data_IF_640473802303
#
_entry.id   IF_640473802303
#
_cell.length_a   1.000
_cell.length_b   1.000
_cell.length_c   1.000
_cell.angle_alpha   90.00
_cell.angle_beta   90.00
_cell.angle_gamma   90.00
#
_symmetry.space_group_name_H-M   'P 1'
#
loop_
_entity.id
_entity.type
_entity.pdbx_description
1 polymer ?
#
# COMPACT_ATOMS: atom_id res chain seq x y z
N UNK A 1 -9.77 15.82 14.44
CA UNK A 1 -9.50 16.24 13.41
C UNK A 1 -9.00 17.89 13.49
N UNK A 2 -9.16 18.62 14.12
CA UNK A 2 -8.64 19.96 14.46
C UNK A 2 -7.45 19.32 14.83
N UNK A 3 -6.46 18.67 15.68
CA UNK A 3 -5.27 18.43 15.72
C UNK A 3 -4.44 17.82 14.75
N UNK A 4 -5.07 17.42 13.34
CA UNK A 4 -4.65 17.19 12.24
C UNK A 4 -4.17 18.42 11.30
N UNK A 5 -4.53 19.40 11.89
CA UNK A 5 -4.21 20.50 11.12
C UNK A 5 -3.67 21.88 11.58
N UNK A 6 -2.98 21.68 12.67
CA UNK A 6 -2.09 21.96 13.89
C UNK A 6 -0.72 22.42 12.33
N UNK A 7 -0.51 23.58 12.53
CA UNK A 7 0.94 24.12 11.22
C UNK A 7 0.59 23.87 10.11
N UNK A 8 1.46 24.24 9.41
CA UNK A 8 1.30 23.48 7.88
C UNK A 8 1.32 21.82 7.51
N UNK A 9 1.31 21.22 8.18
CA UNK A 9 1.36 20.05 8.14
C UNK A 9 0.01 19.19 8.53
N UNK A 10 -0.52 18.47 7.57
CA UNK A 10 -1.94 18.12 7.81
C UNK A 10 -1.60 16.75 8.89
N UNK A 11 -2.53 15.81 9.50
CA UNK A 11 -2.14 14.91 9.76
C UNK A 11 -2.39 13.42 8.63
N UNK A 12 -1.89 12.92 8.39
CA UNK A 12 -1.55 11.48 7.24
C UNK A 12 -2.59 11.13 7.35
N UNK A 13 -3.05 10.72 8.78
CA UNK A 13 -4.29 9.90 9.14
C UNK A 13 -5.56 9.95 8.62
N UNK A 14 -6.07 11.16 8.50
CA UNK A 14 -6.89 12.01 7.84
C UNK A 14 -6.98 11.75 6.33
N UNK A 15 -6.29 11.63 5.68
CA UNK A 15 -5.84 12.20 4.33
C UNK A 15 -5.74 11.05 3.32
N UNK A 16 -6.64 9.71 3.92
CA UNK A 16 -6.15 8.34 2.99
C UNK A 16 -6.86 9.06 1.73
N UNK A 17 -6.53 8.93 0.24
CA UNK A 17 -7.16 9.56 -0.73
C UNK A 17 -8.19 7.87 -1.31
N UNK A 18 -9.31 8.35 -1.81
CA UNK A 18 -9.98 7.23 -2.39
C UNK A 18 -10.50 7.45 -4.15
N UNK A 19 -10.81 6.31 -4.37
CA UNK A 19 -10.69 6.32 -5.87
C UNK A 19 -11.29 7.27 -6.98
N UNK A 20 -11.02 7.97 -7.62
CA UNK A 20 -11.67 9.23 -8.68
C UNK A 20 -10.49 10.38 -8.39
N UNK A 21 -9.66 10.07 -6.99
CA UNK A 21 -8.73 11.22 -6.83
C UNK A 21 -7.41 10.64 -7.77
N UNK A 22 -7.24 11.65 -8.60
CA UNK A 22 -5.37 11.62 -9.76
C UNK A 22 -4.46 10.93 -8.99
N UNK A 23 -4.54 11.76 -8.06
CA UNK A 23 -3.06 10.87 -7.59
C UNK A 23 -3.07 9.40 -7.05
N UNK A 24 -3.86 8.94 -7.14
CA UNK A 24 -3.86 7.20 -6.72
C UNK A 24 -3.71 6.99 -8.32
N UNK A 25 -3.79 7.63 -9.86
CA UNK A 25 -3.50 7.00 -11.01
C UNK A 25 -2.31 7.67 -11.14
N UNK A 26 -1.55 8.58 -10.55
CA UNK A 26 0.24 9.05 -10.67
C UNK A 26 0.77 7.93 -10.40
N UNK A 27 1.77 8.07 -11.33
CA UNK A 27 3.27 7.48 -11.05
C UNK A 27 3.91 8.36 -9.98
N UNK A 28 4.60 7.10 -9.03
CA UNK A 28 5.11 8.10 -8.06
C UNK A 28 6.72 8.22 -7.91
N UNK A 29 7.31 8.68 -7.44
CA UNK A 29 8.66 9.65 -7.87
C UNK A 29 9.74 8.43 -6.79
N UNK A 30 11.01 8.31 -7.57
CA UNK A 30 12.11 7.52 -6.52
C UNK A 30 12.23 8.75 -5.32
N UNK A 31 13.15 7.82 -4.20
CA UNK A 31 13.45 9.14 -3.14
C UNK A 31 14.75 8.35 -3.72
N UNK A 32 15.34 10.37 -3.54
CA UNK A 32 16.95 9.92 -3.76
C UNK A 32 17.73 10.01 -2.14
N UNK A 33 17.27 10.20 -1.31
CA UNK A 33 17.81 10.46 -0.05
C UNK A 33 17.08 10.59 1.09
N UNK A 34 17.25 10.18 2.16
CA UNK A 34 16.00 9.65 3.72
C UNK A 34 16.39 11.04 3.90
N UNK A 35 15.37 11.63 4.48
CA UNK A 35 15.11 13.18 5.20
C UNK A 35 14.82 12.75 6.29
N UNK A 36 14.31 13.84 7.59
CA UNK A 36 13.57 13.62 9.10
C UNK A 36 12.13 13.44 8.53
N UNK A 37 11.83 14.30 6.87
CA UNK A 37 10.64 14.54 6.55
C UNK A 37 10.08 12.83 6.04
N UNK A 38 10.67 12.39 5.47
CA UNK A 38 10.18 11.11 4.94
C UNK A 38 10.11 9.94 6.29
N UNK A 39 11.51 10.24 7.35
CA UNK A 39 10.91 9.36 8.96
C UNK A 39 9.81 9.20 9.08
N UNK A 40 9.31 10.78 9.46
CA UNK A 40 8.23 11.24 9.80
C UNK A 40 7.25 10.53 8.89
N UNK A 41 6.87 10.74 7.80
CA UNK A 41 6.07 10.16 7.00
C UNK A 41 5.65 9.07 7.19
N UNK A 42 6.93 7.87 7.38
CA UNK A 42 6.69 6.55 7.18
C UNK A 42 6.26 5.89 8.57
N UNK A 43 6.60 7.27 10.32
CA UNK A 43 5.58 6.51 10.91
C UNK A 43 4.12 6.85 11.07
N UNK A 44 3.84 8.54 10.29
CA UNK A 44 2.39 8.52 10.14
C UNK A 44 1.76 7.58 9.04
N UNK A 45 2.30 7.02 8.76
CA UNK A 45 2.00 5.77 7.21
C UNK A 45 1.57 4.27 7.97
N UNK A 46 2.35 4.12 9.31
CA UNK A 46 2.20 3.44 9.74
C UNK A 46 1.05 3.15 10.95
N UNK A 47 1.30 4.14 11.78
CA UNK A 47 0.08 4.60 12.38
C UNK A 47 -1.72 5.05 11.76
N UNK A 48 -1.42 5.81 10.43
CA UNK A 48 -2.52 5.16 9.28
C UNK A 48 -3.24 4.31 9.13
N UNK A 49 -2.29 3.53 8.73
CA UNK A 49 -2.67 2.20 8.53
C UNK A 49 -3.48 0.99 9.79
N UNK A 50 -2.58 1.13 10.73
CA UNK A 50 -3.33 0.25 11.99
C UNK A 50 -4.58 1.20 12.08
N UNK A 51 -4.96 2.32 12.36
CA UNK A 51 -5.70 2.84 12.86
C UNK A 51 -7.05 2.20 11.67
N UNK A 52 -6.67 2.31 10.64
CA UNK A 52 -7.88 1.93 9.67
C UNK A 52 -7.63 -0.01 9.42
N UNK A 53 -7.24 -0.55 10.30
CA UNK A 53 -6.93 -1.70 10.14
C UNK A 53 -6.97 -2.47 8.43
N UNK A 54 -5.84 -1.88 7.91
CA UNK A 54 -5.05 -2.54 6.92
C UNK A 54 -3.43 -3.40 6.78
N UNK A 55 -3.11 -3.79 6.25
CA UNK A 55 -2.33 -4.71 6.36
C UNK A 55 -1.11 -4.28 5.54
N UNK A 56 -0.80 -2.96 4.55
CA UNK A 56 -0.26 -3.00 3.59
C UNK A 56 -0.85 -0.88 3.04
N UNK A 57 -0.13 -0.12 3.23
CA UNK A 57 -0.33 1.19 2.85
C UNK A 57 0.86 1.92 1.94
N UNK A 58 0.36 2.84 0.54
CA UNK A 58 1.43 2.97 -0.49
C UNK A 58 1.42 4.94 0.09
N UNK A 59 2.36 5.34 -0.33
CA UNK A 59 2.40 7.09 0.15
C UNK A 59 1.81 7.56 -0.85
N UNK A 60 1.21 7.12 -2.22
CA UNK A 60 0.06 7.88 -2.92
C UNK A 60 -1.24 7.81 -2.30
N UNK A 61 -1.21 7.19 -1.39
CA UNK A 61 -2.81 6.68 -1.33
C UNK A 61 -3.10 7.68 0.38
N UNK A 62 -2.06 8.61 0.88
CA UNK A 62 -2.06 9.78 1.78
C UNK A 62 -1.73 10.79 0.85
N UNK A 63 -1.46 11.23 -0.48
CA UNK A 63 -1.22 12.26 -1.25
C UNK A 63 -0.14 12.55 -1.28
N UNK A 64 1.46 11.52 -1.19
CA UNK A 64 2.42 11.88 -1.31
C UNK A 64 2.30 11.37 -2.42
N UNK A 65 3.52 11.29 -3.56
CA UNK A 65 3.47 11.18 -4.89
C UNK A 65 5.41 10.63 -4.72
N UNK A 66 5.50 9.61 -3.80
CA UNK A 66 6.87 9.19 -3.52
C UNK A 66 6.42 7.38 -3.67
N UNK A 67 7.78 6.96 -4.01
CA UNK A 67 7.71 5.16 -4.22
C UNK A 67 8.31 4.54 -2.80
N UNK A 68 7.42 4.99 -1.75
CA UNK A 68 7.40 4.60 -0.81
C UNK A 68 5.82 3.82 0.09
N UNK A 69 6.17 2.68 0.42
CA UNK A 69 5.49 1.06 0.89
C UNK A 69 5.89 0.73 2.63
N UNK A 70 4.57 0.85 3.11
CA UNK A 70 4.64 0.32 4.41
C UNK A 70 3.42 -1.01 4.60
N UNK A 71 4.54 -2.31 5.30
CA UNK A 71 3.05 -3.23 4.89
C UNK A 71 3.61 -4.09 6.78
N UNK A 72 2.46 -4.74 7.20
CA UNK A 72 2.30 -5.16 8.66
C UNK A 72 1.06 -6.45 8.74
N UNK A 73 1.79 -7.44 7.89
CA UNK A 73 0.66 -8.63 7.81
C UNK A 73 0.97 -9.63 8.60
N UNK A 74 1.53 -9.25 10.09
CA UNK A 74 1.49 -9.64 11.32
C UNK A 74 3.20 -10.43 11.53
N UNK A 75 3.80 -10.36 10.98
CA UNK A 75 5.26 -10.46 11.41
C UNK A 75 5.92 -9.16 11.36
N UNK A 76 7.15 -9.00 11.54
CA UNK A 76 8.17 -8.00 11.43
C UNK A 76 7.24 -6.59 10.70
N UNK A 77 6.82 -5.54 10.65
CA UNK A 77 6.58 -4.26 10.20
C UNK A 77 7.78 -4.09 8.82
N UNK A 78 7.46 -3.75 7.68
CA UNK A 78 8.59 -3.34 6.67
C UNK A 78 8.52 -2.27 6.14
N UNK A 79 9.28 -1.39 5.49
CA UNK A 79 9.30 -0.52 4.72
C UNK A 79 9.95 -0.74 3.54
N UNK A 80 9.87 -0.14 2.26
CA UNK A 80 9.81 -0.57 0.75
C UNK A 80 10.34 0.87 0.58
N UNK A 81 11.10 1.10 0.05
CA UNK A 81 11.42 2.27 -0.50
C UNK A 81 12.02 2.31 -1.98
N UNK A 82 11.60 2.81 -3.05
CA UNK A 82 12.12 1.90 -4.11
C UNK A 82 12.16 0.79 -5.07
N UNK A 83 10.98 0.07 -4.16
CA UNK A 83 10.66 -1.33 -4.53
C UNK A 83 10.60 -1.92 -6.07
N UNK A 84 11.17 -3.18 -5.95
CA UNK A 84 11.03 -3.48 -8.05
C UNK A 84 11.01 -4.69 -7.78
N UNK A 85 10.16 -5.24 -8.59
CA UNK A 85 9.95 -6.71 -8.38
C UNK A 85 10.86 -7.56 -9.19
N UNK A 86 11.28 -8.43 -8.83
CA UNK A 86 12.59 -9.09 -9.17
C UNK A 86 11.96 -10.64 -9.79
N UNK A 87 11.14 -11.10 -9.22
CA UNK A 87 10.80 -12.29 -9.50
C UNK A 87 9.32 -12.77 -8.77
N UNK A 88 8.35 -13.39 -9.61
CA UNK A 88 7.21 -14.16 -9.00
C UNK A 88 6.76 -15.45 -9.61
N UNK A 89 6.03 -15.92 -9.45
CA UNK A 89 6.05 -17.43 -9.67
C UNK A 89 4.34 -17.55 -8.86
N UNK A 90 4.00 -19.06 -9.12
CA UNK A 90 2.46 -19.36 -9.43
C UNK A 90 1.49 -18.70 -9.06
N UNK A 91 0.43 -19.07 -8.64
CA UNK A 91 -0.93 -17.95 -8.62
C UNK A 91 -1.56 -18.67 -7.74
N UNK A 92 -2.31 -17.15 -7.00
CA UNK A 92 -4.07 -17.71 -6.17
C UNK A 92 -4.66 -16.42 -6.74
N UNK A 93 -5.89 -16.90 -5.77
CA UNK A 93 -6.86 -16.19 -6.37
C UNK A 93 -7.21 -15.68 -4.91
N UNK A 94 -8.17 -14.50 -4.56
CA UNK A 94 -8.40 -14.00 -3.18
C UNK A 94 -9.68 -12.96 -3.23
N UNK A 95 -10.15 -12.48 -2.22
CA UNK A 95 -10.44 -11.02 -2.29
C UNK A 95 -9.75 -10.18 -1.82
N UNK A 96 -9.94 -9.17 -2.43
CA UNK A 96 -8.27 -7.82 -1.97
C UNK A 96 -9.86 -6.85 -2.01
N UNK A 97 -9.03 -5.75 -0.99
CA UNK A 97 -9.64 -4.09 -0.66
C UNK A 97 -8.52 -3.70 -0.49
N UNK A 98 -8.96 -2.10 -0.07
CA UNK A 98 -7.57 -1.28 -0.34
C UNK A 98 -8.75 -0.37 0.37
N UNK A 99 -7.96 0.23 0.86
CA UNK A 99 -8.34 1.71 1.97
C UNK A 99 -8.72 2.87 1.39
N UNK A 100 -8.06 2.81 0.14
CA UNK A 100 -8.55 3.65 -0.95
C UNK A 100 -9.80 3.63 -1.75
N UNK A 101 -10.13 2.36 -1.90
CA UNK A 101 -11.38 2.03 -1.89
C UNK A 101 -12.61 1.45 -0.91
N UNK A 102 -12.96 2.01 -0.07
CA UNK A 102 -13.74 1.85 1.39
C UNK A 102 -14.97 0.60 1.08
N UNK A 103 -15.15 -0.34 1.85
CA UNK A 103 -16.68 -0.39 1.99
C UNK A 103 -16.45 -1.63 0.42
N UNK A 104 -15.48 -1.59 -0.37
CA UNK A 104 -15.45 -2.77 -1.33
C UNK A 104 -14.40 -3.73 -1.39
N UNK A 105 -14.77 -5.01 -2.27
CA UNK A 105 -13.78 -5.78 -2.39
C UNK A 105 -14.24 -6.64 -3.03
N UNK A 106 -13.00 -7.13 -3.90
CA UNK A 106 -12.89 -8.14 -5.23
C UNK A 106 -12.32 -9.25 -5.06
N UNK A 107 -12.20 -9.93 -6.28
CA UNK A 107 -11.44 -11.66 -6.25
C UNK A 107 -10.61 -10.80 -7.88
N UNK A 108 -9.63 -11.06 -7.01
CA UNK A 108 -8.16 -11.15 -8.17
C UNK A 108 -7.06 -12.30 -8.05
N UNK A 109 -6.10 -12.28 -9.10
CA UNK A 109 -5.27 -13.34 -8.90
C UNK A 109 -4.14 -12.61 -8.84
N UNK A 110 -2.92 -12.85 -8.22
CA UNK A 110 -1.67 -12.76 -8.18
C UNK A 110 -1.16 -14.00 -7.87
N UNK A 111 0.13 -13.22 -8.53
CA UNK A 111 1.50 -14.72 -8.32
C UNK A 111 1.14 -14.73 -6.89
N UNK A 112 1.52 -15.96 -6.40
CA UNK A 112 1.34 -16.84 -5.16
C UNK A 112 2.72 -16.41 -4.18
N UNK A 113 4.00 -15.89 -4.68
CA UNK A 113 5.65 -15.97 -4.99
C UNK A 113 5.43 -14.86 -5.54
N UNK A 114 6.30 -13.49 -4.29
CA UNK A 114 6.78 -12.60 -4.43
C UNK A 114 8.21 -12.35 -4.03
N UNK A 115 9.18 -11.88 -5.18
CA UNK A 115 10.60 -11.42 -5.07
C UNK A 115 10.62 -9.97 -4.81
N UNK A 116 10.36 -9.27 -4.06
CA UNK A 116 11.06 -7.54 -4.01
C UNK A 116 12.59 -7.25 -3.72
N UNK A 117 13.27 -5.88 -4.75
CA UNK A 117 14.19 -5.84 -4.02
C UNK A 117 14.00 -3.96 -3.44
N UNK A 118 14.59 -3.68 -2.79
CA UNK A 118 14.11 -1.94 -2.19
C UNK A 118 14.61 -1.47 -1.42
N UNK A 119 15.21 -0.59 -0.94
CA UNK A 119 15.73 0.29 0.41
C UNK A 119 14.93 0.30 1.84
N UNK A 120 15.75 0.00 2.44
CA UNK A 120 14.60 0.21 3.87
C UNK A 120 15.16 1.83 4.43
N UNK A 121 14.80 1.80 5.77
CA UNK A 121 14.50 3.22 6.06
C UNK A 121 15.89 3.87 6.48
N UNK A 122 16.79 2.49 6.47
CA UNK A 122 18.38 3.40 6.60
C UNK A 122 19.09 3.60 5.13
N UNK A 123 18.21 3.29 3.75
CA UNK A 123 18.57 3.91 2.94
C UNK A 123 19.46 2.51 2.09
N UNK A 124 19.43 1.13 3.00
CA UNK A 124 20.29 0.04 2.79
C UNK A 124 19.43 -0.63 1.80
N UNK A 125 20.14 -1.85 0.73
CA UNK A 125 19.67 -2.44 -0.11
C UNK A 125 19.06 -3.72 0.65
N UNK A 126 17.45 -4.26 0.38
CA UNK A 126 17.10 -5.40 0.98
C UNK A 126 16.08 -6.02 0.23
N UNK A 127 16.05 -7.43 0.14
CA UNK A 127 15.57 -8.40 -0.44
C UNK A 127 14.23 -9.13 0.29
N UNK A 128 13.04 -8.57 0.17
CA UNK A 128 11.80 -9.16 1.12
C UNK A 128 11.33 -10.08 -0.49
N UNK A 129 10.75 -11.53 0.60
CA UNK A 129 10.49 -12.13 -0.55
C UNK A 129 9.37 -12.82 0.11
N UNK A 130 8.28 -13.73 -0.48
CA UNK A 130 7.00 -14.32 0.53
C UNK A 130 6.12 -14.72 -0.26
N UNK A 131 5.31 -15.25 0.11
CA UNK A 131 4.28 -16.00 -0.94
C UNK A 131 3.06 -15.69 0.11
N UNK A 132 1.82 -16.36 -0.61
CA UNK A 132 0.85 -16.00 -0.17
C UNK A 132 0.49 -14.29 0.41
N UNK A 133 -0.30 -14.25 1.42
CA UNK A 133 -0.76 -13.08 1.58
C UNK A 133 0.44 -11.49 1.82
N UNK A 134 1.58 -12.12 2.06
CA UNK A 134 2.88 -11.21 2.03
C UNK A 134 2.96 -10.63 0.57
N UNK A 135 3.12 -12.21 -0.49
CA UNK A 135 3.10 -11.88 -1.97
C UNK A 135 1.94 -10.92 -2.67
N UNK A 136 0.74 -10.79 -1.76
CA UNK A 136 -0.14 -10.39 -2.35
C UNK A 136 -0.04 -8.80 -2.01
N UNK A 137 -0.08 -8.48 -0.78
CA UNK A 137 0.73 -7.49 -0.19
C UNK A 137 1.61 -6.74 -0.84
N UNK A 138 3.06 -7.44 -1.08
CA UNK A 138 4.04 -6.56 -1.65
C UNK A 138 3.56 -5.74 -3.58
N UNK A 139 3.00 -6.92 -3.86
CA UNK A 139 2.03 -6.79 -5.78
C UNK A 139 1.00 -5.48 -5.42
N UNK A 140 0.28 -5.25 -3.71
CA UNK A 140 -0.70 -4.43 -4.62
C UNK A 140 -0.74 -3.33 -4.02
N UNK A 141 0.73 -3.06 -3.09
CA UNK A 141 1.38 -2.19 -2.77
C UNK A 141 2.18 -1.40 -3.69
N UNK A 142 3.10 -2.02 -4.29
CA UNK A 142 4.30 -1.82 -5.19
C UNK A 142 2.93 -1.45 -6.63
N UNK A 143 2.01 -1.66 -7.12
CA UNK A 143 0.80 -1.36 -7.69
C UNK A 143 0.42 0.01 -8.21
N UNK A 144 0.52 0.08 -6.61
CA UNK A 144 -0.28 1.85 -6.71
C UNK A 144 1.40 2.86 -6.93
N UNK A 145 2.55 2.42 -6.69
CA UNK A 145 3.05 3.27 -7.04
C UNK A 145 3.66 3.59 -8.75
N UNK A 146 2.63 2.61 -9.48
CA UNK A 146 2.67 2.95 -10.62
C UNK A 146 1.30 3.50 -11.09
N UNK A 147 0.35 3.61 -10.07
CA UNK A 147 -1.01 3.99 -10.38
C UNK A 147 -2.11 3.13 -11.05
N UNK A 148 -1.71 1.86 -10.60
CA UNK A 148 -2.52 0.63 -10.81
C UNK A 148 -3.35 0.56 -9.39
N UNK A 149 -4.68 0.09 -9.57
CA UNK A 149 -5.16 0.18 -8.35
C UNK A 149 -5.99 -1.72 -8.70
N UNK A 150 -6.33 -2.61 -7.67
CA UNK A 150 -6.83 -3.30 -7.15
C UNK A 150 -7.93 -3.83 -8.43
N UNK A 151 -8.77 -2.78 -8.41
CA UNK A 151 -9.84 -2.49 -9.19
C UNK A 151 -10.14 -2.61 -10.74
N UNK A 152 -8.64 -2.86 -11.28
CA UNK A 152 -7.94 -2.32 -12.54
C UNK A 152 -8.05 -3.99 -12.92
N UNK A 153 -8.08 -5.26 -11.61
CA UNK A 153 -7.48 -6.46 -11.79
C UNK A 153 -8.80 -7.22 -11.27
N UNK A 154 -9.76 -6.12 -11.04
CA UNK A 154 -10.65 -8.00 -10.21
C UNK A 154 -11.31 -8.38 -11.17
N UNK A 155 -11.48 -9.66 -10.92
CA UNK A 155 -12.31 -11.07 -11.94
C UNK A 155 -13.63 -10.76 -11.31
N UNK A 156 -14.51 -9.91 -12.34
CA UNK A 156 -16.05 -10.38 -11.91
C UNK A 156 -16.21 -8.29 -11.20
N UNK A 157 -17.14 -8.65 -10.28
CA UNK A 157 -18.13 -7.39 -9.97
C UNK A 157 -17.30 -6.97 -8.95
N UNK A 158 -17.12 -5.69 -8.22
CA UNK A 158 -16.90 -5.65 -7.23
C UNK A 158 -18.00 -5.75 -6.14
N UNK A 159 -17.83 -6.22 -5.00
CA UNK A 159 -18.65 -6.61 -3.99
C UNK A 159 -18.14 -5.70 -2.39
N UNK A 160 -19.60 -5.54 -2.09
CA UNK A 160 -19.85 -4.97 -1.27
C UNK A 160 -19.47 -5.49 0.13
N UNK A 161 -18.39 -4.89 1.03
CA UNK A 161 -18.38 -5.38 2.51
C UNK A 161 -19.34 -6.44 3.34
N UNK A 162 -20.34 -5.74 3.13
CA UNK A 162 -21.56 -5.75 3.59
C UNK A 162 -22.18 -6.91 3.35
N UNK A 163 -21.80 -7.18 2.09
CA UNK A 163 -22.67 -8.69 1.51
C UNK A 163 -21.70 -9.73 1.87
N UNK A 164 -20.41 -9.37 2.49
CA UNK A 164 -19.68 -10.34 2.90
C UNK A 164 -19.83 -10.72 3.89
N UNK A 165 -20.20 -9.86 4.83
CA UNK A 165 -20.58 -10.42 6.80
C UNK A 165 -21.43 -11.04 6.72
N UNK A 166 -22.66 -11.17 5.91
CA UNK A 166 -23.88 -11.23 6.09
C UNK A 166 -23.74 -13.47 5.96
N UNK A 167 -22.61 -13.46 5.15
CA UNK A 167 -22.50 -14.73 4.97
C UNK A 167 -21.31 -15.58 5.98
#
# INVERSE_FOLDING_TARGET
ISECLVGSEMCIRDSIRTLGDDILRAKAKEITEMTPRIEELIDDMFDTMYEANGVGLAAPQVGIRKRLVVIDCGDDPIVLINPVVLETSGSQTGLEGCLSVPGKTGEVTRPNYAKVKALNENMEEIIVEGEELLARCLLHEIDHLDGIMYVDKVEGELLSTDDIEEE
#
